data_IF_345064764444
#
_entry.id   IF_345064764444
#
_cell.length_a   1.000
_cell.length_b   1.000
_cell.length_c   1.000
_cell.angle_alpha   90.00
_cell.angle_beta   90.00
_cell.angle_gamma   90.00
#
_symmetry.space_group_name_H-M   'P 1'
#
loop_
_entity.id
_entity.type
_entity.pdbx_description
1 polymer ?
#
# COMPACT_ATOMS: atom_id res chain seq x y z
N UNK A 1 8.37 -10.97 14.16
CA UNK A 1 8.97 -11.04 12.21
C UNK A 1 7.96 -11.01 10.76
N UNK A 2 6.83 -11.48 10.90
CA UNK A 2 6.21 -11.96 9.87
C UNK A 2 5.40 -10.46 9.98
N UNK A 3 4.99 -9.71 11.16
CA UNK A 3 4.21 -8.64 10.83
C UNK A 3 5.14 -7.49 10.66
N UNK A 4 6.42 -7.27 10.96
CA UNK A 4 7.63 -6.26 10.30
C UNK A 4 7.44 -6.64 8.68
N UNK A 5 7.77 -7.37 8.26
CA UNK A 5 7.78 -7.73 7.00
C UNK A 5 6.37 -7.77 6.04
N UNK A 6 5.17 -7.79 6.76
CA UNK A 6 3.65 -7.49 6.37
C UNK A 6 3.53 -5.44 6.79
N UNK A 7 3.94 -5.53 7.44
CA UNK A 7 4.32 -3.53 7.47
C UNK A 7 4.78 -2.97 6.36
N UNK A 8 5.98 -3.43 6.34
CA UNK A 8 7.31 -3.09 4.99
C UNK A 8 6.72 -3.46 4.04
N UNK A 9 6.28 -4.53 3.63
CA UNK A 9 5.50 -4.97 2.27
C UNK A 9 4.29 -4.20 2.12
N UNK A 10 3.39 -3.62 2.74
CA UNK A 10 2.27 -2.86 2.63
C UNK A 10 2.45 -1.44 2.47
N UNK A 11 3.58 -1.05 2.97
CA UNK A 11 4.04 0.36 3.07
C UNK A 11 4.66 0.94 1.38
N UNK A 12 5.24 -0.60 0.73
CA UNK A 12 5.63 -0.45 -0.74
C UNK A 12 4.70 -0.63 -1.72
N UNK A 13 3.88 -1.72 -0.99
CA UNK A 13 3.05 -2.21 -2.11
C UNK A 13 1.86 -2.72 -1.20
N UNK A 14 0.97 -1.87 -1.54
CA UNK A 14 -0.72 -2.20 -0.76
C UNK A 14 -1.46 -3.25 -1.16
N UNK A 15 -1.50 -4.15 0.09
CA UNK A 15 -1.88 -5.42 -0.14
C UNK A 15 -1.02 -6.38 -0.11
N UNK A 16 0.12 -6.35 -0.25
CA UNK A 16 1.09 -7.42 -0.53
C UNK A 16 1.64 -7.53 1.26
N UNK A 17 1.37 -6.76 2.60
CA UNK A 17 1.25 -7.06 3.28
C UNK A 17 0.11 -8.02 4.36
N UNK A 18 -1.00 -8.04 3.40
CA UNK A 18 -1.97 -8.74 3.40
C UNK A 18 -1.84 -10.42 2.90
N UNK A 19 -1.33 -10.35 2.15
CA UNK A 19 -0.83 -11.64 1.37
C UNK A 19 0.21 -12.25 2.52
N UNK A 20 0.81 -11.32 3.01
CA UNK A 20 2.25 -11.89 4.02
C UNK A 20 1.82 -13.02 5.32
N UNK A 21 0.21 -12.28 5.73
CA UNK A 21 -0.73 -12.16 6.48
C UNK A 21 -1.39 -13.49 6.23
N UNK A 22 -1.51 -13.49 4.48
CA UNK A 22 -2.45 -14.83 4.66
C UNK A 22 -4.31 -14.50 4.98
N UNK A 23 -4.59 -12.70 4.88
CA UNK A 23 -6.03 -12.56 5.16
C UNK A 23 -6.44 -12.29 4.45
N UNK A 24 -7.63 -11.99 4.06
CA UNK A 24 -8.22 -10.92 3.06
C UNK A 24 -7.59 -10.69 1.48
N UNK A 25 -7.12 -12.27 0.64
CA UNK A 25 -6.34 -11.92 -0.53
C UNK A 25 -6.78 -11.44 -1.72
N UNK A 26 -8.15 -11.23 -1.57
CA UNK A 26 -9.06 -10.68 -2.70
C UNK A 26 -8.66 -9.05 -2.90
N UNK A 27 -8.72 -8.74 -1.60
CA UNK A 27 -9.01 -7.19 -1.41
C UNK A 27 -7.28 -6.86 -1.65
N UNK A 28 -6.22 -7.83 -0.96
CA UNK A 28 -5.23 -7.51 -1.73
C UNK A 28 -4.88 -7.71 -2.84
N UNK A 29 -4.87 -8.34 -3.59
CA UNK A 29 -4.70 -8.24 -5.16
C UNK A 29 -5.36 -6.87 -5.64
N UNK A 30 -6.74 -6.83 -5.02
CA UNK A 30 -7.34 -5.37 -5.85
C UNK A 30 -6.44 -4.15 -5.49
N UNK A 31 -6.20 -4.30 -4.24
CA UNK A 31 -4.64 -2.96 -3.91
C UNK A 31 -3.81 -2.36 -4.58
N UNK A 32 -3.36 -3.88 -5.09
CA UNK A 32 -2.14 -4.09 -5.56
C UNK A 32 -2.11 -3.97 -7.09
N UNK A 33 -3.59 -4.04 -7.79
CA UNK A 33 -3.58 -3.45 -9.36
C UNK A 33 -3.82 -1.61 -9.15
N UNK A 34 -4.39 -1.63 -7.66
CA UNK A 34 -4.95 0.19 -8.00
C UNK A 34 -3.62 0.27 -7.92
N UNK A 35 -2.29 0.28 -6.49
CA UNK A 35 -0.94 0.95 -6.81
C UNK A 35 -0.08 0.54 -8.25
N UNK A 36 -0.47 -0.29 -9.04
CA UNK A 36 -0.17 -0.59 -9.98
C UNK A 36 -0.29 0.85 -11.16
N UNK A 37 -1.84 0.63 -11.38
CA UNK A 37 -2.38 2.02 -11.96
C UNK A 37 -2.00 3.37 -11.62
N UNK A 38 -1.86 3.49 -10.36
CA UNK A 38 -1.10 5.09 -9.66
C UNK A 38 0.15 5.13 -10.17
N UNK A 39 0.61 4.29 -9.62
CA UNK A 39 2.16 4.30 -10.77
C UNK A 39 2.71 4.60 -12.29
N UNK A 40 1.67 3.96 -13.15
CA UNK A 40 1.41 4.17 -14.10
C UNK A 40 0.82 6.19 -14.85
N UNK A 41 0.43 6.49 -13.66
CA UNK A 41 0.00 7.99 -13.31
C UNK A 41 0.52 8.93 -13.40
N UNK A 42 1.55 8.32 -12.41
CA UNK A 42 2.35 9.19 -11.35
C UNK A 42 3.96 9.17 -12.43
N UNK A 43 3.84 8.24 -13.29
CA UNK A 43 5.22 8.27 -14.37
C UNK A 43 4.48 9.50 -15.49
N UNK A 44 3.12 9.60 -16.03
CA UNK A 44 2.90 10.12 -16.73
C UNK A 44 2.64 11.57 -16.43
N UNK A 45 2.36 12.11 -14.88
CA UNK A 45 2.29 13.49 -14.27
C UNK A 45 3.58 13.69 -14.50
N UNK A 46 4.78 13.45 -13.74
CA UNK A 46 6.33 13.60 -14.25
C UNK A 46 6.26 14.21 -15.33
N UNK A 47 5.92 14.09 -16.37
CA UNK A 47 6.47 14.40 -17.70
C UNK A 47 5.18 15.60 -18.53
N UNK A 48 4.02 15.11 -17.82
CA UNK A 48 2.99 16.27 -18.60
C UNK A 48 2.15 17.20 -17.31
N UNK A 49 2.58 17.05 -16.25
CA UNK A 49 1.87 17.74 -15.03
C UNK A 49 2.58 17.71 -14.02
N UNK A 50 3.91 18.05 -14.11
CA UNK A 50 5.24 17.87 -13.17
C UNK A 50 4.75 18.41 -11.66
N UNK A 51 3.67 19.96 -11.71
CA UNK A 51 3.03 20.43 -10.65
C UNK A 51 1.89 19.48 -9.94
N UNK A 52 1.45 18.52 -10.35
CA UNK A 52 0.42 17.67 -9.75
C UNK A 52 1.41 16.47 -9.01
N UNK A 53 2.76 15.84 -9.74
CA UNK A 53 3.24 15.34 -9.32
C UNK A 53 3.34 14.80 -7.67
N UNK A 54 3.85 16.30 -6.83
CA UNK A 54 4.15 16.04 -5.96
C UNK A 54 2.81 15.98 -5.00
N UNK A 55 1.90 16.71 -5.29
CA UNK A 55 0.31 16.28 -4.16
C UNK A 55 -0.12 14.98 -4.77
N UNK A 56 0.02 14.18 -6.04
CA UNK A 56 -0.57 13.02 -5.63
C UNK A 56 0.59 12.38 -5.15
N UNK A 57 1.80 12.12 -5.34
CA UNK A 57 3.16 10.84 -4.14
C UNK A 57 2.55 11.77 -2.76
N UNK A 58 2.69 12.10 -2.43
CA UNK A 58 1.90 12.65 -0.76
C UNK A 58 0.63 12.15 -0.70
N UNK A 59 -0.40 12.36 -1.47
CA UNK A 59 -1.61 11.28 -1.37
C UNK A 59 -1.50 9.34 -1.23
N UNK A 60 -0.23 9.17 -2.09
CA UNK A 60 0.21 8.14 -2.10
C UNK A 60 1.25 7.02 -0.79
N UNK A 61 1.68 8.36 -0.81
CA UNK A 61 2.54 8.28 0.74
C UNK A 61 1.64 7.88 1.83
N UNK A 62 0.63 9.17 2.47
CA UNK A 62 -0.03 8.72 3.20
C UNK A 62 -1.10 7.49 3.09
N UNK A 63 -1.86 7.23 1.59
CA UNK A 63 -2.31 5.97 1.93
C UNK A 63 -1.57 4.92 1.82
N UNK A 64 -0.49 4.69 1.32
CA UNK A 64 0.67 3.74 1.87
C UNK A 64 0.79 3.53 3.43
N UNK A 65 1.25 4.30 3.65
CA UNK A 65 1.37 4.70 5.27
C UNK A 65 -0.31 3.89 6.55
N UNK A 66 -0.66 4.66 5.65
CA UNK A 66 -2.22 3.91 6.40
C UNK A 66 -2.14 1.91 5.85
N UNK A 67 -2.08 1.86 4.82
CA UNK A 67 -2.08 0.40 4.82
C UNK A 67 -1.23 -0.31 5.93
N UNK A 68 0.46 -0.16 5.64
CA UNK A 68 0.98 -0.34 6.79
C UNK A 68 0.89 -0.24 7.96
N UNK A 69 -0.01 0.73 8.19
CA UNK A 69 -0.91 0.76 10.34
C UNK A 69 -2.12 -0.59 10.01
N UNK A 70 -2.35 -0.64 9.21
CA UNK A 70 -3.58 -1.67 8.99
C UNK A 70 -3.35 -2.82 8.99
N UNK A 71 -1.98 -3.74 8.27
CA UNK A 71 -1.34 -4.22 8.49
C UNK A 71 -0.74 -4.87 10.03
N UNK A 72 0.31 -4.00 10.73
CA UNK A 72 0.37 -3.78 11.81
C UNK A 72 -0.84 -4.01 12.94
N UNK A 73 -1.87 -3.63 13.16
CA UNK A 73 -2.96 -3.87 13.25
C UNK A 73 -3.65 -4.80 13.22
N UNK A 74 -3.70 -5.52 12.13
CA UNK A 74 -4.36 -7.00 11.84
C UNK A 74 -3.60 -7.98 11.79
N UNK A 75 -2.24 -7.93 11.72
CA UNK A 75 -1.64 -8.34 12.14
C UNK A 75 -1.48 -8.91 14.21
N UNK A 76 -2.30 -8.48 14.48
CA UNK A 76 -2.24 -8.54 15.86
C UNK A 76 -3.19 -9.72 16.38
N UNK A 77 -3.01 -10.53 17.66
CA UNK A 77 -3.01 -11.67 18.09
C UNK A 77 -4.64 -11.31 18.30
N UNK A 78 -6.07 -11.30 18.11
CA UNK A 78 -6.96 -11.54 18.50
C UNK A 78 -7.29 -11.86 20.23
N UNK A 79 -7.23 -10.89 21.12
CA UNK A 79 -7.26 -11.40 21.96
C UNK A 79 -8.49 -12.23 22.68
N UNK A 80 -7.88 -13.34 22.71
CA UNK A 80 -8.93 -14.79 22.93
C UNK A 80 -9.54 -14.71 24.19
#
# INVERSE_FOLDING_TARGET
>A
MRRILATAANFFFPGAGWLVLGRKPLMAVGWLIGAIGLTYVELSLQSEGSALYWPMFASVFVMNTAFAVDAWMGGAPEQS
#
